data_IF_332205660939
#
_entry.id   IF_332205660939
#
_cell.length_a   1.000
_cell.length_b   1.000
_cell.length_c   1.000
_cell.angle_alpha   90.00
_cell.angle_beta   90.00
_cell.angle_gamma   90.00
#
_symmetry.space_group_name_H-M   'P 1'
#
loop_
_entity.id
_entity.type
_entity.pdbx_description
1 polymer ?
#
# COMPACT_ATOMS: atom_id res chain seq x y z
N UNK A 1 -12.60 5.40 8.25
CA UNK A 1 -13.64 5.49 7.36
C UNK A 1 -14.03 4.51 6.29
N UNK A 2 -15.10 4.14 5.71
CA UNK A 2 -15.14 2.85 5.48
C UNK A 2 -14.55 2.67 3.59
N UNK A 3 -13.53 3.47 3.23
CA UNK A 3 -12.87 3.34 2.42
C UNK A 3 -13.63 3.22 0.76
N UNK A 4 -14.53 3.86 0.80
CA UNK A 4 -15.17 3.79 -0.19
C UNK A 4 -14.53 5.20 -2.02
N UNK A 5 -13.61 5.41 -1.24
CA UNK A 5 -13.23 6.32 -2.47
C UNK A 5 -11.69 6.06 -3.25
N UNK A 6 -11.42 5.74 -4.31
CA UNK A 6 -10.64 5.55 -4.96
C UNK A 6 -9.60 7.12 -4.98
N UNK A 7 -8.45 6.84 -4.01
CA UNK A 7 -8.06 7.61 -3.80
C UNK A 7 -7.15 8.45 -4.90
N UNK A 8 -6.92 7.43 -6.07
CA UNK A 8 -6.08 7.89 -6.79
C UNK A 8 -6.88 8.96 -8.25
N UNK A 9 -8.33 8.43 -8.35
CA UNK A 9 -9.08 9.24 -9.49
C UNK A 9 -10.23 10.10 -8.87
N UNK A 10 -10.57 10.12 -7.21
CA UNK A 10 -11.25 11.01 -6.64
C UNK A 10 -12.81 9.87 -7.12
N UNK A 11 -13.38 9.13 -7.89
CA UNK A 11 -13.83 8.37 -8.31
C UNK A 11 -14.69 7.79 -7.40
N UNK A 12 -15.54 7.54 -6.33
CA UNK A 12 -16.21 7.38 -5.50
C UNK A 12 -17.48 6.29 -5.80
N UNK A 13 -17.97 6.64 -6.96
CA UNK A 13 -19.55 6.44 -7.66
C UNK A 13 -19.55 4.61 -7.83
N UNK A 14 -18.40 3.75 -8.48
CA UNK A 14 -18.57 2.44 -8.29
C UNK A 14 -17.84 2.31 -7.14
N UNK A 15 -17.39 2.47 -6.41
CA UNK A 15 -16.87 2.14 -4.81
C UNK A 15 -18.47 1.98 -3.58
N UNK A 16 -19.08 3.32 -3.90
CA UNK A 16 -20.21 3.61 -3.57
C UNK A 16 -21.16 2.46 -3.95
N UNK A 17 -21.84 2.11 -4.92
CA UNK A 17 -22.68 1.43 -5.77
C UNK A 17 -22.71 0.08 -5.54
N UNK A 18 -20.91 -0.28 -5.15
CA UNK A 18 -20.30 -1.75 -4.96
C UNK A 18 -21.18 -2.05 -3.70
N UNK A 19 -20.42 -0.92 -2.51
CA UNK A 19 -21.16 -0.52 -1.08
C UNK A 19 -22.24 -0.97 -0.45
N UNK A 20 -23.36 -0.53 -1.75
CA UNK A 20 -24.77 -0.46 -1.61
C UNK A 20 -25.61 -1.13 -2.00
N UNK A 21 -24.89 -2.03 -2.70
CA UNK A 21 -25.58 -3.40 -2.84
C UNK A 21 -24.88 -4.52 -2.13
N UNK A 22 -23.45 -4.04 -1.67
CA UNK A 22 -23.26 -5.41 -0.53
C UNK A 22 -24.36 -4.97 1.03
N UNK A 23 -24.28 -3.70 1.07
CA UNK A 23 -25.15 -3.00 2.39
C UNK A 23 -26.67 -3.82 2.45
N UNK A 24 -27.00 -3.69 1.27
CA UNK A 24 -28.59 -4.06 1.06
C UNK A 24 -28.50 -5.69 0.71
N UNK A 25 -28.13 -6.07 0.13
CA UNK A 25 -27.95 -8.31 0.69
C UNK A 25 -27.60 -8.31 1.64
N UNK A 26 -26.77 -7.40 2.45
CA UNK A 26 -25.94 -8.26 3.94
C UNK A 26 -27.51 -7.98 4.81
N UNK A 27 -28.16 -6.52 4.44
CA UNK A 27 -29.43 -6.11 5.47
C UNK A 27 -30.74 -7.27 5.17
N UNK A 28 -31.27 -7.67 4.11
CA UNK A 28 -32.01 -8.23 3.66
C UNK A 28 -31.88 -9.95 4.23
N UNK A 29 -30.62 -10.77 4.13
CA UNK A 29 -30.56 -11.30 4.51
C UNK A 29 -30.55 -11.55 6.20
N UNK A 30 -29.79 -10.73 6.92
CA UNK A 30 -29.72 -10.50 8.38
C UNK A 30 -31.00 -10.64 8.62
N UNK A 31 -32.06 -9.70 8.30
CA UNK A 31 -33.55 -9.74 8.68
C UNK A 31 -34.45 -10.60 8.21
N UNK A 32 -34.06 -11.47 7.14
CA UNK A 32 -34.64 -12.79 5.97
C UNK A 32 -34.19 -13.91 7.68
N UNK A 33 -32.98 -13.80 7.80
CA UNK A 33 -32.95 -14.89 9.12
C UNK A 33 -32.82 -14.63 10.51
N UNK A 34 -33.44 -13.98 10.99
CA UNK A 34 -33.71 -12.81 12.19
C UNK A 34 -32.54 -12.81 13.02
N UNK A 35 -31.33 -12.15 12.51
CA UNK A 35 -30.14 -12.10 12.95
C UNK A 35 -29.64 -11.16 12.55
N UNK A 36 -29.78 -9.87 13.17
CA UNK A 36 -29.45 -7.86 12.80
C UNK A 36 -27.80 -7.82 13.85
N UNK A 37 -27.35 -9.06 14.15
CA UNK A 37 -26.30 -8.66 15.03
C UNK A 37 -24.82 -8.19 14.27
N UNK A 38 -24.08 -7.79 14.94
CA UNK A 38 -22.98 -7.30 14.66
C UNK A 38 -22.27 -8.34 13.47
N UNK A 39 -22.20 -9.23 14.13
CA UNK A 39 -21.41 -10.55 13.45
C UNK A 39 -21.89 -10.87 11.99
N UNK A 40 -23.44 -11.03 12.24
CA UNK A 40 -24.00 -11.29 10.73
C UNK A 40 -24.00 -10.24 9.73
N UNK A 41 -23.72 -8.86 10.18
CA UNK A 41 -23.62 -7.41 9.38
C UNK A 41 -22.55 -7.31 9.15
N UNK A 42 -21.28 -7.95 9.36
CA UNK A 42 -20.03 -8.14 9.03
C UNK A 42 -19.26 -8.04 8.33
N UNK A 43 -20.14 -9.57 7.86
CA UNK A 43 -20.03 -10.09 6.03
C UNK A 43 -19.55 -8.89 4.89
N UNK A 44 -20.22 -7.57 5.39
CA UNK A 44 -20.73 -6.25 4.44
C UNK A 44 -19.20 -5.77 4.24
N UNK A 45 -18.67 -5.86 5.63
CA UNK A 45 -17.10 -5.14 5.58
C UNK A 45 -16.15 -6.22 4.96
N UNK A 46 -16.26 -7.25 4.81
CA UNK A 46 -15.35 -8.49 4.51
C UNK A 46 -15.38 -8.63 2.55
N UNK A 47 -16.92 -8.39 2.66
CA UNK A 47 -17.35 -8.34 0.98
C UNK A 47 -16.44 -6.70 0.46
N UNK A 48 -16.62 -6.12 0.74
CA UNK A 48 -15.93 -4.50 0.89
C UNK A 48 -14.67 -4.46 0.61
N UNK A 49 -13.70 -5.44 1.61
CA UNK A 49 -12.46 -5.58 1.93
C UNK A 49 -12.09 -6.54 0.42
N UNK A 50 -12.19 -7.17 0.45
CA UNK A 50 -12.42 -8.02 -0.42
C UNK A 50 -12.18 -7.82 -1.90
N UNK A 51 -13.41 -7.24 -2.23
CA UNK A 51 -13.89 -6.62 -3.38
C UNK A 51 -12.68 -5.27 -3.81
N UNK A 52 -12.41 -4.02 -3.27
CA UNK A 52 -12.01 -2.84 -3.37
C UNK A 52 -11.24 -2.61 -2.65
N UNK A 53 -11.74 -2.34 -0.99
CA UNK A 53 -10.98 -1.88 0.19
C UNK A 53 -9.50 -2.39 -0.02
N UNK A 54 -9.05 -3.29 0.12
CA UNK A 54 -7.75 -3.86 0.38
C UNK A 54 -6.97 -3.06 -0.74
N UNK A 55 -7.43 -2.96 -2.01
CA UNK A 55 -6.69 -2.43 -3.03
C UNK A 55 -6.60 -0.62 -2.94
N UNK A 56 -7.99 -0.30 -2.83
CA UNK A 56 -7.50 1.02 -2.07
C UNK A 56 -6.56 1.59 -0.98
N UNK A 57 -6.63 0.85 -0.01
CA UNK A 57 -5.54 1.02 0.42
C UNK A 57 -4.27 1.18 0.03
N UNK A 58 -3.70 0.21 -0.84
CA UNK A 58 -2.70 0.03 -1.50
C UNK A 58 -2.47 1.57 -1.80
N UNK A 59 -3.06 1.61 -2.91
CA UNK A 59 -3.51 3.09 -3.85
C UNK A 59 -3.22 3.94 -3.35
N UNK A 60 -3.88 4.52 -1.93
CA UNK A 60 -3.43 5.58 -0.88
C UNK A 60 -2.31 5.73 -0.47
N UNK A 61 -1.19 4.69 -0.42
CA UNK A 61 -0.11 4.42 0.10
C UNK A 61 0.63 4.78 -1.26
N UNK A 62 0.60 4.35 -2.23
CA UNK A 62 1.07 5.03 -3.61
C UNK A 62 0.87 6.42 -3.92
N UNK A 63 -0.40 6.75 -4.18
CA UNK A 63 -0.24 7.76 -3.34
C UNK A 63 0.66 9.16 -2.72
N UNK A 64 0.65 8.80 -1.41
CA UNK A 64 1.60 9.40 -0.68
C UNK A 64 3.03 9.23 -0.60
N UNK A 65 3.31 7.91 -1.22
CA UNK A 65 4.81 7.95 -1.86
C UNK A 65 5.21 8.69 -2.96
N UNK A 66 3.87 8.90 -3.62
CA UNK A 66 4.27 9.83 -5.32
C UNK A 66 4.32 11.15 -4.58
N UNK A 67 3.40 11.55 -4.14
CA UNK A 67 3.67 12.91 -2.94
C UNK A 67 5.01 13.21 -2.18
N UNK A 68 5.26 12.22 -1.93
CA UNK A 68 6.54 12.43 -0.99
C UNK A 68 7.94 11.82 -1.77
N UNK A 69 8.21 11.00 -2.85
CA UNK A 69 9.20 10.49 -2.97
C UNK A 69 9.62 11.84 -4.45
N UNK A 70 10.37 12.92 -4.60
CA UNK A 70 10.48 13.19 -5.54
C UNK A 70 11.35 12.84 -6.58
N UNK A 71 10.96 13.21 -7.50
CA UNK A 71 11.45 13.06 -8.94
C UNK A 71 13.02 13.03 -9.49
N UNK A 72 13.54 14.08 -8.77
CA UNK A 72 15.14 14.25 -8.00
C UNK A 72 15.81 12.68 -7.10
N UNK A 73 15.22 12.25 -6.81
CA UNK A 73 15.96 11.19 -5.82
C UNK A 73 15.71 9.57 -6.56
N UNK A 74 14.21 9.57 -7.48
CA UNK A 74 13.91 8.37 -8.81
C UNK A 74 15.50 8.98 -9.44
N UNK A 75 15.76 9.89 -10.26
CA UNK A 75 16.79 10.11 -10.71
C UNK A 75 17.73 9.98 -10.45
N UNK A 76 18.33 10.23 -9.20
CA UNK A 76 19.39 9.88 -8.21
C UNK A 76 19.84 8.58 -8.26
N UNK A 77 18.83 7.69 -7.81
CA UNK A 77 18.63 6.34 -7.58
C UNK A 77 18.96 5.87 -9.31
N UNK A 78 18.48 6.01 -10.28
CA UNK A 78 18.71 5.81 -11.63
C UNK A 78 20.10 6.30 -12.12
N UNK A 79 20.57 7.07 -11.51
CA UNK A 79 21.89 7.76 -11.80
C UNK A 79 23.01 6.90 -11.57
N UNK A 80 22.57 6.38 -9.80
CA UNK A 80 23.19 5.20 -9.05
C UNK A 80 23.66 3.90 -9.39
N UNK A 81 22.81 3.84 -10.78
CA UNK A 81 22.59 2.41 -11.16
C UNK A 81 23.53 2.38 -12.78
N UNK A 82 24.22 1.64 -13.01
CA UNK A 82 25.37 1.50 -14.29
C UNK A 82 24.46 1.24 -15.00
N UNK A 83 23.74 1.89 -15.72
CA UNK A 83 22.87 2.28 -17.03
C UNK A 83 23.21 1.04 -17.93
N UNK A 84 24.42 0.94 -18.40
CA UNK A 84 24.62 -0.33 -19.36
C UNK A 84 24.31 -1.38 -18.97
N UNK A 85 24.01 -2.11 -17.27
CA UNK A 85 24.12 -2.95 -16.65
C UNK A 85 22.67 -3.17 -16.39
N UNK A 86 21.39 -1.90 -16.39
CA UNK A 86 20.27 -2.25 -16.24
C UNK A 86 19.86 -2.41 -17.64
N UNK A 87 20.05 -2.38 -18.79
CA UNK A 87 20.15 -2.65 -20.09
C UNK A 87 20.36 -3.97 -20.19
N UNK A 88 21.88 -4.56 -19.95
CA UNK A 88 22.06 -6.00 -20.20
C UNK A 88 21.68 -6.85 -19.35
N UNK A 89 21.07 -6.82 -18.20
CA UNK A 89 19.94 -7.03 -17.05
C UNK A 89 18.79 -8.18 -17.65
N UNK A 90 18.24 -6.55 -18.34
CA UNK A 90 16.93 -6.76 -19.34
C UNK A 90 16.86 -7.81 -20.48
N UNK A 91 18.23 -7.22 -21.08
CA UNK A 91 18.06 -8.17 -22.37
C UNK A 91 18.96 -9.52 -22.01
N UNK A 92 19.87 -9.93 -21.02
CA UNK A 92 20.40 -11.36 -21.02
C UNK A 92 20.22 -12.04 -19.77
N UNK A 93 19.28 -11.46 -18.69
CA UNK A 93 19.09 -12.67 -17.89
C UNK A 93 19.79 -12.51 -16.79
N UNK A 94 21.09 -12.61 -16.89
CA UNK A 94 21.79 -12.82 -15.54
C UNK A 94 23.14 -11.94 -15.69
N UNK A 95 23.12 -11.29 -14.22
CA UNK A 95 24.23 -10.63 -14.45
C UNK A 95 25.04 -11.55 -12.98
N UNK A 96 26.32 -11.30 -13.19
CA UNK A 96 27.53 -11.81 -12.27
C UNK A 96 28.54 -10.39 -12.12
N UNK A 97 28.27 -9.75 -10.94
CA UNK A 97 29.11 -8.12 -11.19
C UNK A 97 30.18 -8.95 -10.98
N UNK A 98 31.09 -7.84 -11.40
CA UNK A 98 33.14 -8.03 -11.25
C UNK A 98 33.43 -6.93 -9.84
N UNK A 99 34.51 -7.40 -8.86
CA UNK A 99 34.62 -6.92 -7.86
C UNK A 99 34.60 -5.38 -8.14
N UNK A 100 35.44 -4.74 -9.37
CA UNK A 100 35.90 -3.55 -9.36
C UNK A 100 34.62 -2.65 -9.56
N UNK A 101 34.11 -3.29 -10.52
CA UNK A 101 32.45 -2.47 -10.65
C UNK A 101 31.68 -1.99 -9.23
N UNK A 102 31.53 -3.03 -9.11
CA UNK A 102 30.65 -3.02 -7.47
C UNK A 102 31.58 -2.04 -6.79
N UNK A 103 33.03 -2.18 -6.41
CA UNK A 103 33.61 -1.01 -5.63
C UNK A 103 33.14 0.77 -6.21
N UNK A 104 33.14 0.45 -7.97
CA UNK A 104 32.84 2.11 -8.05
C UNK A 104 31.75 2.20 -8.20
N UNK A 105 30.79 1.47 -8.36
CA UNK A 105 29.29 1.91 -8.05
C UNK A 105 29.19 2.24 -7.02
N UNK A 106 29.05 1.49 -5.55
CA UNK A 106 29.26 1.88 -3.96
C UNK A 106 30.07 3.25 -3.75
N UNK A 107 30.66 3.40 -4.22
CA UNK A 107 31.45 4.76 -4.34
C UNK A 107 30.77 5.67 -5.27
N UNK A 108 30.34 5.82 -6.38
CA UNK A 108 29.19 6.88 -7.12
C UNK A 108 28.04 7.14 -6.45
N UNK A 109 27.28 5.88 -5.77
CA UNK A 109 26.29 5.99 -4.78
C UNK A 109 26.39 6.46 -3.92
N UNK A 110 27.37 6.55 -3.34
CA UNK A 110 27.45 7.10 -1.76
C UNK A 110 27.20 8.81 -1.04
N UNK A 111 26.67 9.48 -1.99
CA UNK A 111 25.94 10.44 -1.61
C UNK A 111 24.40 10.26 -1.64
N UNK A 112 24.16 9.36 -2.15
CA UNK A 112 22.39 8.72 -2.64
C UNK A 112 21.97 7.99 -1.44
N UNK A 113 23.01 7.14 -0.69
CA UNK A 113 22.39 5.61 0.06
C UNK A 113 20.67 6.30 0.92
N UNK A 114 21.34 7.39 1.39
CA UNK A 114 20.12 8.10 2.37
C UNK A 114 18.74 8.01 1.85
N UNK A 115 18.60 8.42 0.82
CA UNK A 115 17.70 8.29 -0.13
C UNK A 115 17.07 6.93 -0.74
N UNK A 116 17.79 6.21 -1.02
CA UNK A 116 17.98 5.08 -1.14
C UNK A 116 17.23 4.07 -0.37
N UNK A 117 18.07 4.09 1.04
CA UNK A 117 17.22 3.53 2.32
C UNK A 117 15.94 3.93 2.45
N UNK A 118 15.62 5.83 2.37
CA UNK A 118 14.83 5.77 2.81
C UNK A 118 13.52 5.58 1.55
N UNK A 119 13.57 5.28 0.31
CA UNK A 119 12.94 4.66 -0.45
C UNK A 119 12.25 3.15 -0.17
N UNK A 120 13.57 2.25 0.03
CA UNK A 120 13.25 0.95 0.32
C UNK A 120 12.40 1.17 1.65
N UNK A 121 12.54 1.74 2.44
CA UNK A 121 11.90 1.65 3.74
C UNK A 121 10.33 2.19 3.39
N UNK A 122 10.16 3.09 2.96
CA UNK A 122 8.90 3.26 2.66
C UNK A 122 8.52 2.34 1.82
N UNK A 123 8.88 1.81 0.79
CA UNK A 123 8.35 0.67 -0.25
C UNK A 123 7.88 -0.50 0.76
N UNK A 124 8.92 -0.70 1.70
CA UNK A 124 8.45 -2.17 2.47
C UNK A 124 7.19 -1.69 3.71
N UNK A 125 6.99 -0.71 4.15
CA UNK A 125 5.83 -0.50 4.88
C UNK A 125 4.80 0.01 3.73
N UNK A 126 5.03 -0.12 2.62
CA UNK A 126 3.62 0.20 2.04
C UNK A 126 3.56 -1.75 1.76
N UNK A 127 4.01 -2.79 1.15
CA UNK A 127 4.20 -3.11 0.82
C UNK A 127 3.54 -4.47 2.54
N UNK A 128 3.89 -4.21 3.63
CA UNK A 128 3.12 -4.56 5.05
C UNK A 128 1.99 -4.28 5.14
N UNK A 129 1.37 -2.57 4.87
CA UNK A 129 0.78 -2.22 5.11
C UNK A 129 -0.88 -2.72 3.64
N UNK A 130 0.21 -3.31 2.56
CA UNK A 130 -1.47 -4.05 1.87
C UNK A 130 -1.50 -5.17 1.90
N UNK A 131 -0.45 -6.00 2.30
CA UNK A 131 -0.56 -7.51 3.53
C UNK A 131 -1.68 -7.41 4.67
N UNK A 132 -1.58 -6.18 5.20
CA UNK A 132 -2.25 -6.02 6.41
C UNK A 132 -3.62 -6.01 6.26
N UNK A 133 -4.20 -5.10 4.98
CA UNK A 133 -5.33 -4.99 4.84
C UNK A 133 -5.56 -6.31 3.63
N UNK A 134 -5.12 -7.32 3.58
CA UNK A 134 -5.31 -8.37 2.93
C UNK A 134 -5.57 -9.30 4.00
N UNK A 135 -5.40 -8.78 5.44
CA UNK A 135 -5.97 -10.21 6.14
C UNK A 135 -6.74 -9.24 7.50
N UNK A 136 -7.74 -8.90 6.03
CA UNK A 136 -8.89 -7.77 7.02
C UNK A 136 -9.47 -9.23 7.72
N UNK A 137 -10.34 -8.44 9.27
CA UNK A 137 -10.64 -9.11 9.97
C UNK A 137 -11.87 -9.95 9.75
N UNK A 138 -12.26 -11.20 9.80
CA UNK A 138 -13.47 -11.96 9.62
C UNK A 138 -14.19 -11.99 10.66
N UNK A 139 -14.18 -11.69 11.51
CA UNK A 139 -14.88 -11.08 12.89
C UNK A 139 -14.98 -9.86 13.40
N UNK A 140 -15.61 -8.76 14.00
CA UNK A 140 -15.93 -7.84 14.71
C UNK A 140 -14.92 -7.70 16.01
N UNK A 141 -14.79 -8.76 16.73
CA UNK A 141 -13.99 -8.67 17.90
C UNK A 141 -12.07 -8.59 17.23
N UNK A 142 -11.66 -8.81 16.08
CA UNK A 142 -10.54 -8.83 16.10
C UNK A 142 -10.62 -7.19 15.39
N UNK A 143 -10.87 -6.27 14.85
CA UNK A 143 -10.89 -5.03 14.24
C UNK A 143 -10.37 -4.16 15.61
N UNK A 144 -10.21 -4.02 16.47
CA UNK A 144 -9.66 -3.52 16.98
C UNK A 144 -7.92 -3.67 17.22
N UNK A 145 -7.40 -4.90 17.37
CA UNK A 145 -6.09 -5.12 17.16
C UNK A 145 -6.07 -4.96 15.82
N UNK A 146 -6.63 -5.07 14.95
CA UNK A 146 -5.99 -4.85 13.37
C UNK A 146 -6.06 -3.27 12.96
N UNK A 147 -6.79 -2.58 13.66
CA UNK A 147 -6.83 -1.34 13.80
C UNK A 147 -5.40 -0.51 14.24
N UNK A 148 -5.31 -0.91 15.39
CA UNK A 148 -3.73 -0.73 15.94
C UNK A 148 -2.83 -1.07 15.11
N UNK A 149 -2.55 -2.04 14.52
CA UNK A 149 -1.78 -2.31 13.62
C UNK A 149 -1.63 -1.56 12.38
N UNK A 150 -2.51 -1.11 12.08
CA UNK A 150 -2.85 -0.30 10.77
C UNK A 150 -2.27 1.30 11.32
N UNK A 151 -2.87 1.62 12.10
CA UNK A 151 -2.38 2.63 12.76
C UNK A 151 -0.56 3.34 12.95
N UNK A 152 -0.35 2.45 13.38
CA UNK A 152 1.48 2.05 14.09
C UNK A 152 1.77 1.97 12.13
N UNK A 153 1.18 1.45 11.54
CA UNK A 153 1.56 1.45 9.98
C UNK A 153 1.87 2.73 9.24
N UNK A 154 0.38 3.15 9.23
CA UNK A 154 0.41 4.39 8.66
C UNK A 154 1.39 5.80 9.59
N UNK A 155 1.63 5.72 10.94
CA UNK A 155 2.43 6.58 11.29
C UNK A 155 3.96 6.35 11.27
N UNK A 156 4.56 5.21 10.96
CA UNK A 156 5.62 4.96 10.48
C UNK A 156 5.87 5.58 8.98
N UNK A 157 4.60 5.29 8.23
CA UNK A 157 4.53 5.89 6.56
C UNK A 157 4.75 7.45 6.85
N UNK A 158 3.92 8.25 7.76
CA UNK A 158 3.48 9.55 7.93
C UNK A 158 5.23 9.91 8.37
N UNK A 159 5.60 9.12 9.55
CA UNK A 159 7.23 9.85 9.80
C UNK A 159 7.95 9.84 8.36
N UNK A 160 8.47 8.37 7.83
CA UNK A 160 9.34 7.96 7.10
C UNK A 160 9.37 9.04 6.04
N UNK A 161 7.88 9.36 5.26
CA UNK A 161 7.55 10.06 4.03
C UNK A 161 7.47 11.64 4.34
N UNK A 162 7.79 11.95 6.21
CA UNK A 162 7.13 13.31 5.82
C UNK A 162 5.71 13.83 5.76
N UNK A 163 5.31 12.88 5.05
CA UNK A 163 3.76 13.56 4.80
C UNK A 163 2.38 13.53 5.78
N UNK A 164 2.05 14.66 5.39
CA UNK A 164 0.64 15.43 6.73
C UNK A 164 -0.47 14.35 6.78
N UNK A 165 -0.84 13.89 7.73
CA UNK A 165 -1.45 12.57 8.13
C UNK A 165 -3.08 13.20 7.38
N UNK A 166 -3.99 12.58 7.07
CA UNK A 166 -5.05 13.06 6.49
C UNK A 166 -6.31 12.67 7.45
N UNK A 167 -6.37 11.51 8.39
CA UNK A 167 -7.36 12.16 9.40
C UNK A 167 -6.73 11.91 11.07
#
# INVERSE_FOLDING_TARGET
PAGHVNPTTGGGIAGAAYAGTYAGEQAVRAISEGDVSEEALWHYNERVMDHFGARYAGLDVYNVLSTAVDVDDLMGLLASLPGEKLAEALYSGTTSFGPTLLAKTAKDSFGYWGQILHFYKTKNLADELMEHYARYPRRPEALDVWQEQRDALMDDIYEVTGADPKY
#
